data_IF_260050384536
#
_entry.id   IF_260050384536
#
_cell.length_a   1.000
_cell.length_b   1.000
_cell.length_c   1.000
_cell.angle_alpha   90.00
_cell.angle_beta   90.00
_cell.angle_gamma   90.00
#
_symmetry.space_group_name_H-M   'P 1'
#
loop_
_entity.id
_entity.type
_entity.pdbx_description
1 polymer ?
#
# COMPACT_ATOMS: atom_id res chain seq x y z
N UNK A 1 5.94 0.54 -9.03
CA UNK A 1 5.23 0.36 -10.13
C UNK A 1 5.24 -0.95 -9.85
N UNK A 2 5.54 -2.54 -9.44
CA UNK A 2 5.37 -3.68 -9.58
C UNK A 2 6.48 -3.99 -10.46
N UNK A 3 7.04 -3.69 -10.97
CA UNK A 3 8.06 -4.06 -12.14
C UNK A 3 9.87 -3.17 -11.88
N UNK A 4 10.08 -3.49 -10.57
CA UNK A 4 11.37 -3.52 -10.36
C UNK A 4 12.37 -3.87 -10.87
N UNK A 5 13.59 -3.44 -11.21
CA UNK A 5 14.62 -4.29 -11.77
C UNK A 5 15.72 -4.52 -10.31
N UNK A 6 16.40 -5.72 -10.79
CA UNK A 6 17.28 -5.59 -9.41
C UNK A 6 18.45 -4.86 -9.03
N UNK A 7 18.10 -3.75 -10.08
CA UNK A 7 19.17 -1.91 -9.79
C UNK A 7 18.33 -1.12 -9.24
N UNK A 8 16.64 -1.07 -9.21
CA UNK A 8 16.15 0.00 -8.56
C UNK A 8 16.29 0.37 -7.55
N UNK A 9 16.06 -0.59 -5.93
CA UNK A 9 16.79 -0.18 -4.71
C UNK A 9 18.02 0.57 -4.46
N UNK A 10 19.17 0.02 -5.43
CA UNK A 10 20.41 0.99 -5.76
C UNK A 10 20.32 2.09 -5.85
N UNK A 11 19.71 2.30 -7.04
CA UNK A 11 19.80 3.70 -7.45
C UNK A 11 19.06 4.69 -7.04
N UNK A 12 17.95 3.84 -6.51
CA UNK A 12 16.99 4.78 -5.45
C UNK A 12 17.73 5.35 -4.20
N UNK A 13 18.73 4.56 -3.68
CA UNK A 13 19.42 4.87 -2.05
C UNK A 13 20.62 5.56 -3.21
N UNK A 14 21.40 5.33 -3.98
CA UNK A 14 22.57 6.51 -4.55
C UNK A 14 21.71 7.67 -4.79
N UNK A 15 20.54 7.65 -5.08
CA UNK A 15 20.02 9.27 -5.42
C UNK A 15 19.80 9.69 -4.72
N UNK A 16 19.53 9.32 -3.21
CA UNK A 16 19.43 9.78 -1.94
C UNK A 16 18.37 10.78 -1.77
N UNK A 17 17.46 10.92 -2.79
CA UNK A 17 16.66 12.35 -2.55
C UNK A 17 15.05 11.87 -2.45
N UNK A 18 14.94 10.76 -2.11
CA UNK A 18 13.77 9.90 -1.24
C UNK A 18 13.40 9.88 -0.24
N UNK A 19 12.33 9.89 -0.34
CA UNK A 19 12.37 9.63 1.75
C UNK A 19 11.55 8.11 1.97
N UNK A 20 11.41 7.40 1.20
CA UNK A 20 10.36 6.26 0.77
C UNK A 20 10.70 5.70 -0.45
N UNK A 21 10.52 4.39 -0.47
CA UNK A 21 10.29 3.64 -1.68
C UNK A 21 9.07 2.68 -1.59
N UNK A 22 8.61 2.65 -2.55
CA UNK A 22 7.03 1.43 -2.47
C UNK A 22 7.12 0.28 -3.72
N UNK A 23 8.34 -0.17 -4.17
CA UNK A 23 8.76 -0.66 -4.94
C UNK A 23 8.98 -2.25 -4.14
N UNK A 24 8.10 -2.72 -3.84
CA UNK A 24 7.81 -4.06 -3.02
C UNK A 24 6.57 -4.63 -2.55
N UNK A 25 6.09 -5.64 -2.49
CA UNK A 25 5.00 -6.06 -2.05
C UNK A 25 5.00 -7.11 -0.96
N UNK A 26 5.88 -7.50 -0.14
CA UNK A 26 6.16 -8.41 0.79
C UNK A 26 5.56 -8.28 1.95
N UNK A 27 4.85 -7.14 2.47
CA UNK A 27 4.29 -6.76 3.88
C UNK A 27 2.93 -5.91 3.50
N UNK A 28 2.31 -5.81 4.75
CA UNK A 28 1.12 -5.03 4.95
C UNK A 28 1.56 -3.91 5.82
N UNK A 29 2.49 -3.37 6.08
CA UNK A 29 2.96 -2.71 6.79
C UNK A 29 4.55 -2.24 6.73
N UNK A 30 4.99 -0.61 6.54
CA UNK A 30 6.31 0.02 6.25
C UNK A 30 7.19 -1.21 7.28
N UNK A 31 8.54 -1.20 6.15
CA UNK A 31 9.49 -1.82 6.98
C UNK A 31 10.97 -0.72 6.67
N UNK A 32 11.82 -1.27 7.34
CA UNK A 32 13.47 -0.47 6.86
C UNK A 32 14.76 -2.05 6.09
N UNK A 33 14.87 -1.77 4.78
CA UNK A 33 15.91 -2.47 4.28
C UNK A 33 17.20 -1.86 4.02
N UNK A 34 18.65 -2.87 4.58
CA UNK A 34 19.30 -2.60 3.96
C UNK A 34 19.91 -2.59 2.41
N UNK A 35 20.02 -1.06 1.67
CA UNK A 35 20.06 -1.27 0.28
C UNK A 35 22.03 -0.90 0.33
N UNK A 36 22.87 -1.95 -0.29
CA UNK A 36 24.19 -1.16 -1.15
C UNK A 36 24.15 -0.54 -1.84
N UNK A 37 25.15 0.88 -1.88
CA UNK A 37 25.00 1.33 -3.17
C UNK A 37 26.38 1.19 -3.86
N UNK A 38 26.39 1.85 -4.64
CA UNK A 38 27.52 1.94 -6.18
C UNK A 38 28.50 1.99 -5.29
N UNK A 39 28.98 2.82 -4.01
CA UNK A 39 29.98 3.18 -3.63
C UNK A 39 30.61 2.34 -2.40
N UNK A 40 29.87 0.79 -2.27
CA UNK A 40 29.65 0.25 -1.20
C UNK A 40 29.27 0.14 0.29
N UNK A 41 29.10 1.64 0.36
CA UNK A 41 28.30 1.64 1.54
C UNK A 41 26.61 1.18 1.94
N UNK A 42 26.59 0.96 2.58
CA UNK A 42 24.90 0.89 3.14
C UNK A 42 24.62 1.38 3.53
N UNK A 43 22.84 1.52 3.45
CA UNK A 43 22.13 2.94 3.92
C UNK A 43 20.52 2.01 3.98
N UNK A 44 20.16 2.14 4.96
CA UNK A 44 18.48 2.23 5.75
C UNK A 44 17.58 2.75 4.62
N UNK A 45 16.64 2.26 3.86
CA UNK A 45 16.03 2.42 3.02
C UNK A 45 14.65 2.32 3.47
N UNK A 46 13.59 3.10 4.22
CA UNK A 46 12.50 2.87 4.12
C UNK A 46 11.51 2.80 3.07
N UNK A 47 11.06 1.26 3.25
CA UNK A 47 9.93 0.50 2.16
C UNK A 47 8.26 0.95 2.97
N UNK A 48 7.51 1.63 1.57
CA UNK A 48 6.39 1.62 1.96
C UNK A 48 5.49 0.89 1.27
N UNK A 49 5.50 -0.73 1.57
CA UNK A 49 4.77 -1.42 0.66
C UNK A 49 3.73 -1.47 0.14
N UNK A 50 3.73 -1.39 -1.71
CA UNK A 50 2.39 -1.22 -2.35
C UNK A 50 1.49 -3.03 -2.72
N UNK A 51 0.49 -3.05 -3.37
CA UNK A 51 -0.50 -4.10 -3.31
C UNK A 51 -0.59 -4.60 -4.80
N UNK A 52 -0.90 -5.78 -4.99
CA UNK A 52 -1.41 -6.42 -6.25
C UNK A 52 -2.64 -6.60 -6.33
N UNK A 53 -3.54 -7.16 -5.28
CA UNK A 53 -4.21 -7.73 -4.82
C UNK A 53 -5.64 -6.88 -4.77
N UNK A 54 -5.84 -5.39 -4.16
CA UNK A 54 -6.48 -4.03 -4.07
C UNK A 54 -6.20 -3.46 -5.13
N UNK A 55 -6.31 -4.34 -6.54
CA UNK A 55 -5.93 -3.48 -7.70
C UNK A 55 -6.98 -3.64 -8.49
N UNK A 56 -7.18 -2.18 -9.46
CA UNK A 56 -7.95 -2.25 -10.44
C UNK A 56 -7.46 -2.41 -11.59
N UNK A 57 -6.10 -2.90 -11.76
CA UNK A 57 -5.58 -3.49 -13.25
C UNK A 57 -6.54 -5.16 -13.67
N UNK A 58 -6.97 -5.92 -12.61
CA UNK A 58 -7.85 -6.76 -12.51
C UNK A 58 -8.89 -6.87 -13.02
N UNK A 59 -9.31 -5.52 -13.52
CA UNK A 59 -10.54 -5.07 -14.78
C UNK A 59 -10.30 -5.23 -15.86
N UNK A 60 -8.71 -5.54 -16.05
CA UNK A 60 -8.52 -5.23 -17.43
C UNK A 60 -7.53 -6.86 -18.19
N UNK A 61 -8.26 -8.03 -16.96
CA UNK A 61 -7.86 -9.27 -16.78
C UNK A 61 -8.79 -10.15 -17.31
N UNK A 62 -8.36 -11.24 -18.25
CA UNK A 62 -9.99 -12.04 -19.03
C UNK A 62 -10.49 -12.72 -17.55
N UNK A 63 -9.69 -13.07 -16.34
CA UNK A 63 -10.05 -13.75 -15.14
C UNK A 63 -10.47 -12.74 -13.84
N UNK A 64 -10.60 -11.23 -14.44
CA UNK A 64 -10.57 -10.12 -13.11
C UNK A 64 -11.97 -9.74 -12.61
N UNK A 65 -12.17 -8.62 -12.57
CA UNK A 65 -13.27 -7.57 -12.03
C UNK A 65 -14.11 -7.86 -13.37
N UNK A 66 -15.37 -8.32 -13.50
CA UNK A 66 -16.33 -7.45 -14.59
C UNK A 66 -17.25 -6.36 -14.27
N UNK A 67 -17.70 -6.26 -13.26
CA UNK A 67 -18.06 -4.78 -12.87
C UNK A 67 -17.85 -4.41 -11.40
N UNK A 68 -18.49 -3.54 -10.84
CA UNK A 68 -18.17 -2.89 -9.70
C UNK A 68 -18.21 -3.90 -8.09
N UNK A 69 -19.05 -4.86 -8.33
CA UNK A 69 -19.60 -4.87 -7.10
C UNK A 69 -18.23 -6.33 -6.27
N UNK A 70 -17.85 -6.87 -7.55
CA UNK A 70 -16.92 -7.86 -7.21
C UNK A 70 -15.51 -7.19 -6.50
N UNK A 71 -15.15 -5.83 -7.48
CA UNK A 71 -14.26 -4.85 -6.52
C UNK A 71 -14.82 -4.35 -5.51
N UNK A 72 -15.34 -4.04 -5.09
CA UNK A 72 -16.01 -3.34 -3.84
C UNK A 72 -16.22 -4.18 -2.80
N UNK A 73 -16.35 -5.82 -3.06
CA UNK A 73 -16.60 -6.77 -2.15
C UNK A 73 -14.98 -7.36 -1.77
N UNK A 74 -13.84 -7.36 -2.56
CA UNK A 74 -12.75 -7.82 -2.28
C UNK A 74 -12.04 -6.57 -1.63
N UNK A 75 -12.18 -5.25 -2.10
CA UNK A 75 -11.75 -3.97 -0.99
C UNK A 75 -12.32 -4.10 0.58
N UNK A 76 -13.67 -4.31 0.60
CA UNK A 76 -14.46 -4.44 1.72
C UNK A 76 -13.75 -5.24 2.59
N UNK A 77 -13.70 -6.83 2.15
CA UNK A 77 -13.68 -7.88 2.89
C UNK A 77 -11.99 -7.79 3.53
N UNK A 78 -11.13 -7.23 2.27
CA UNK A 78 -9.69 -6.93 2.79
C UNK A 78 -9.67 -5.97 3.86
N UNK A 79 -10.43 -4.98 3.70
CA UNK A 79 -10.72 -4.20 4.59
C UNK A 79 -10.75 -4.39 5.85
N UNK A 80 -12.19 -4.80 5.90
CA UNK A 80 -12.66 -6.29 7.31
C UNK A 80 -11.41 -6.68 8.00
N UNK A 81 -11.10 -7.58 7.07
CA UNK A 81 -10.29 -8.79 7.82
C UNK A 81 -8.87 -7.49 9.13
N UNK A 82 -8.32 -6.94 7.88
CA UNK A 82 -7.31 -5.81 8.57
C UNK A 82 -8.01 -5.38 9.86
N UNK A 83 -8.88 -4.56 10.16
CA UNK A 83 -9.42 -3.97 10.67
C UNK A 83 -9.69 -4.24 12.25
N UNK A 84 -9.93 -5.67 11.69
CA UNK A 84 -10.38 -6.52 13.01
C UNK A 84 -8.80 -7.00 13.70
N UNK A 85 -7.90 -7.31 13.07
CA UNK A 85 -6.52 -7.47 13.21
C UNK A 85 -6.14 -6.56 14.49
N UNK A 86 -6.45 -5.05 13.55
CA UNK A 86 -6.41 -4.06 14.40
C UNK A 86 -6.74 -3.84 15.75
N UNK A 87 -7.90 -4.11 15.94
CA UNK A 87 -9.10 -4.29 17.37
C UNK A 87 -8.13 -4.27 18.50
N UNK A 88 -7.72 -3.35 19.78
CA UNK A 88 -7.17 -3.38 20.63
C UNK A 88 -7.90 -5.01 21.47
N UNK A 89 -8.74 -5.20 21.79
CA UNK A 89 -9.56 -6.09 22.22
C UNK A 89 -8.94 -7.40 21.53
N UNK A 90 -8.80 -7.48 20.34
CA UNK A 90 -7.59 -8.74 19.70
C UNK A 90 -6.35 -8.99 19.47
N UNK A 91 -5.95 -8.72 18.17
CA UNK A 91 -4.48 -8.56 18.24
C UNK A 91 -4.13 -7.84 18.65
N UNK A 92 -4.70 -6.17 18.42
CA UNK A 92 -3.89 -5.28 18.73
C UNK A 92 -2.73 -4.88 17.87
N UNK A 93 -2.96 -5.46 16.24
CA UNK A 93 -1.92 -5.05 15.03
C UNK A 93 -2.32 -4.65 14.26
N UNK A 94 -2.16 -3.04 13.93
CA UNK A 94 -2.97 -2.49 12.85
C UNK A 94 -2.44 -2.65 11.82
N UNK A 95 -2.71 -2.23 10.77
CA UNK A 95 -2.52 -2.79 9.48
C UNK A 95 -2.53 -1.77 8.89
N UNK A 96 -1.46 -1.73 7.23
CA UNK A 96 -1.92 -0.78 6.20
C UNK A 96 -2.46 -1.26 5.37
N UNK A 97 -3.73 -0.72 4.30
CA UNK A 97 -4.23 -1.03 3.26
C UNK A 97 -3.72 -0.16 2.07
N UNK A 98 -3.46 -0.81 1.23
CA UNK A 98 -3.39 0.05 -0.07
C UNK A 98 -4.34 -0.34 -1.21
N UNK A 99 -4.69 0.24 -2.00
CA UNK A 99 -5.41 0.37 -3.66
C UNK A 99 -4.67 0.76 -4.52
N UNK A 100 -4.36 -0.03 -5.46
CA UNK A 100 -4.18 0.69 -6.90
C UNK A 100 -5.54 0.79 -7.55
N UNK A 101 -5.09 2.30 -8.03
CA UNK A 101 -5.91 2.54 -8.99
C UNK A 101 -5.67 3.78 -10.25
N UNK A 102 -5.93 3.35 -10.82
CA UNK A 102 -6.00 4.03 -12.89
C UNK A 102 -6.90 4.52 -12.84
N UNK A 103 -7.30 6.09 -13.48
CA UNK A 103 -8.18 6.79 -13.89
C UNK A 103 -8.81 5.98 -15.23
N UNK A 104 -8.13 5.46 -16.04
CA UNK A 104 -8.76 4.72 -16.97
C UNK A 104 -9.48 3.54 -17.03
N UNK A 105 -9.31 2.83 -15.71
CA UNK A 105 -9.82 1.83 -15.32
C UNK A 105 -10.62 2.19 -14.14
N UNK A 106 -10.42 1.73 -13.17
CA UNK A 106 -11.72 2.72 -11.82
C UNK A 106 -12.48 3.72 -12.67
N UNK A 107 -11.78 5.14 -12.93
CA UNK A 107 -12.49 6.09 -13.47
C UNK A 107 -13.75 5.89 -14.21
N UNK A 108 -14.38 4.74 -14.81
CA UNK A 108 -15.42 4.47 -15.20
C UNK A 108 -16.67 4.48 -15.05
N UNK A 109 -17.42 5.13 -15.18
CA UNK A 109 -18.78 5.14 -14.62
C UNK A 109 -19.46 4.06 -14.37
N UNK A 110 -19.33 2.85 -14.67
CA UNK A 110 -19.70 1.47 -14.13
C UNK A 110 -18.97 0.80 -13.09
N UNK A 111 -17.53 1.48 -12.73
CA UNK A 111 -16.41 0.69 -12.21
C UNK A 111 -16.51 1.69 -10.77
N UNK A 112 -16.31 3.17 -11.37
CA UNK A 112 -16.34 4.39 -9.60
C UNK A 112 -17.12 3.73 -8.65
N UNK A 113 -18.50 3.63 -8.90
CA UNK A 113 -18.82 3.18 -8.02
C UNK A 113 -18.31 2.08 -7.11
N UNK A 114 -17.57 1.24 -7.38
CA UNK A 114 -17.21 0.15 -6.04
C UNK A 114 -15.86 1.33 -4.94
N UNK A 115 -15.66 2.18 -5.76
CA UNK A 115 -14.69 3.30 -4.99
C UNK A 115 -15.86 4.03 -3.83
N UNK A 116 -16.80 4.29 -4.72
CA UNK A 116 -17.49 5.26 -3.62
C UNK A 116 -17.98 4.50 -2.53
N UNK A 117 -18.60 3.03 -2.76
CA UNK A 117 -19.05 2.20 -1.63
C UNK A 117 -18.27 2.26 -0.28
N UNK A 118 -17.07 2.10 -1.12
CA UNK A 118 -15.63 1.60 -0.33
C UNK A 118 -15.44 2.71 0.91
N UNK A 119 -15.51 4.23 0.06
CA UNK A 119 -15.23 4.99 0.86
C UNK A 119 -16.22 5.23 2.19
N UNK A 120 -17.54 5.21 1.39
CA UNK A 120 -18.53 5.39 2.48
C UNK A 120 -18.64 4.12 3.27
N UNK A 121 -18.09 2.75 3.03
CA UNK A 121 -17.90 1.81 4.63
C UNK A 121 -16.74 2.31 5.26
N UNK A 122 -16.02 2.42 4.84
CA UNK A 122 -14.77 2.59 5.73
C UNK A 122 -14.56 4.14 6.56
N UNK A 123 -15.73 5.00 6.18
CA UNK A 123 -15.56 6.48 6.84
C UNK A 123 -16.74 5.63 8.11
N UNK A 124 -17.59 4.72 8.47
CA UNK A 124 -18.00 4.05 9.38
C UNK A 124 -17.62 3.94 10.74
N UNK A 125 -16.17 3.45 10.52
CA UNK A 125 -15.35 2.72 11.38
C UNK A 125 -14.25 4.11 12.05
N UNK A 126 -14.07 4.00 13.30
CA UNK A 126 -13.22 4.63 14.15
C UNK A 126 -11.70 4.10 13.77
N UNK A 127 -10.83 5.28 14.32
CA UNK A 127 -9.41 4.56 14.17
C UNK A 127 -9.11 4.54 12.70
N UNK A 128 -10.09 4.50 11.28
CA UNK A 128 -9.03 4.56 10.75
C UNK A 128 -8.58 5.64 9.70
N UNK A 129 -7.32 5.69 9.77
CA UNK A 129 -6.48 7.07 8.75
C UNK A 129 -6.53 6.72 7.40
N UNK A 130 -7.12 7.61 6.74
CA UNK A 130 -6.86 7.80 5.04
C UNK A 130 -5.86 9.04 5.32
N UNK A 131 -4.46 8.34 4.66
CA UNK A 131 -3.40 9.04 4.76
C UNK A 131 -2.43 9.00 2.92
N UNK A 132 -1.79 10.04 2.98
CA UNK A 132 -1.33 9.93 1.54
C UNK A 132 0.13 9.25 2.06
N UNK A 133 0.98 8.01 1.24
CA UNK A 133 1.96 7.31 1.41
C UNK A 133 3.10 7.67 2.21
N UNK A 134 3.22 9.20 2.27
CA UNK A 134 4.57 10.14 2.24
C UNK A 134 3.88 10.58 3.63
N UNK A 135 2.81 10.70 4.43
CA UNK A 135 2.52 11.00 5.63
C UNK A 135 2.48 9.83 6.01
N UNK A 136 2.32 8.54 6.22
CA UNK A 136 2.64 6.67 6.44
C UNK A 136 3.80 6.94 6.51
N UNK A 137 4.71 7.30 5.73
CA UNK A 137 6.70 7.10 5.54
C UNK A 137 7.09 8.11 6.84
N UNK A 138 6.36 9.34 7.16
CA UNK A 138 6.58 9.78 8.21
C UNK A 138 6.86 9.83 9.25
N UNK A 139 5.13 9.16 10.03
CA UNK A 139 4.80 8.67 11.29
C UNK A 139 5.60 7.18 11.33
N UNK A 140 5.76 6.04 10.03
CA UNK A 140 6.88 5.25 10.84
C UNK A 140 8.18 5.63 10.65
N UNK A 141 8.72 6.64 10.57
CA UNK A 141 9.90 6.84 10.42
C UNK A 141 10.12 7.79 12.22
N UNK A 142 9.19 8.18 12.82
CA UNK A 142 9.12 9.26 13.97
C UNK A 142 8.74 7.75 15.51
N UNK A 143 8.22 6.53 14.66
CA UNK A 143 7.24 5.74 15.37
C UNK A 143 8.16 4.56 15.22
N UNK A 144 8.45 4.18 14.27
CA UNK A 144 9.86 2.82 14.31
C UNK A 144 11.23 3.16 13.62
N UNK A 145 12.15 4.58 14.93
CA UNK A 145 13.13 4.67 13.64
C UNK A 145 14.22 3.30 13.65
N UNK A 146 15.05 3.30 12.49
CA UNK A 146 15.33 2.69 12.10
C UNK A 146 16.59 2.19 12.96
N UNK A 147 16.51 0.48 13.48
CA UNK A 147 17.41 0.71 15.15
C UNK A 147 18.65 0.01 14.80
N UNK A 148 19.23 0.64 13.79
CA UNK A 148 20.88 0.64 13.26
C UNK A 148 21.26 -0.80 13.03
#
# INVERSE_FOLDING_TARGET
>A
TGRDSPNTHRLVADYGGFEYDSDYYGDDLPFWMKVQKTDGSVVPQLIVPYTLDCNDMRFALPQGYSHADPFYQYMKDSFDALYAEGDPAGDNAPKMMSIGMHCRLLGRPGRITALQRFLDHIQRHEGVWVARRIDIARHWKATHPYPG
#
